data_IF_327190072015
#
_entry.id   IF_327190072015
#
_cell.length_a   1.000
_cell.length_b   1.000
_cell.length_c   1.000
_cell.angle_alpha   90.00
_cell.angle_beta   90.00
_cell.angle_gamma   90.00
#
_symmetry.space_group_name_H-M   'P 1'
#
loop_
_entity.id
_entity.type
_entity.pdbx_description
1 polymer ?
#
# COMPACT_ATOMS: atom_id res chain seq x y z
N UNK A 1 -9.72 -13.47 15.31
CA UNK A 1 -9.34 -15.02 15.51
C UNK A 1 -9.51 -15.68 14.18
N UNK A 2 -10.64 -16.65 14.15
CA UNK A 2 -10.86 -17.85 13.13
C UNK A 2 -11.13 -16.99 11.46
N UNK A 3 -11.20 -15.80 11.69
CA UNK A 3 -11.39 -15.03 9.94
C UNK A 3 -10.15 -15.12 9.76
N UNK A 4 -8.72 -14.69 10.15
CA UNK A 4 -7.42 -14.28 11.01
C UNK A 4 -6.96 -15.85 10.05
N UNK A 5 -7.11 -16.98 10.82
CA UNK A 5 -6.61 -18.39 10.65
C UNK A 5 -7.37 -19.20 9.28
N UNK A 6 -8.85 -18.69 9.23
CA UNK A 6 -8.85 -18.85 7.75
C UNK A 6 -8.21 -18.15 6.34
N UNK A 7 -8.20 -17.17 6.36
CA UNK A 7 -7.30 -16.70 5.43
C UNK A 7 -6.05 -16.49 5.37
N UNK A 8 -5.34 -17.28 6.88
CA UNK A 8 -3.95 -17.20 6.34
C UNK A 8 -3.58 -18.34 6.21
N UNK A 9 -4.92 -19.39 6.33
CA UNK A 9 -4.64 -20.74 5.89
C UNK A 9 -4.92 -21.09 4.53
N UNK A 10 -5.16 -20.42 3.87
CA UNK A 10 -6.04 -20.01 2.35
C UNK A 10 -5.06 -19.19 1.61
N UNK A 11 -3.99 -18.33 2.49
CA UNK A 11 -2.77 -18.37 1.38
C UNK A 11 -1.90 -18.95 1.53
N UNK A 12 -1.21 -19.57 2.63
CA UNK A 12 -0.51 -21.07 2.76
C UNK A 12 -1.01 -22.19 1.86
N UNK A 13 -1.96 -22.41 2.06
CA UNK A 13 -2.45 -23.25 0.57
C UNK A 13 -2.55 -22.83 -0.99
N UNK A 14 -2.70 -21.97 -0.97
CA UNK A 14 -2.42 -20.85 -2.80
C UNK A 14 -0.68 -21.17 -2.80
N UNK A 15 0.16 -20.84 -1.79
CA UNK A 15 1.50 -20.75 -1.97
C UNK A 15 2.20 -22.01 -2.39
N UNK A 16 1.37 -23.26 -1.41
CA UNK A 16 1.90 -24.38 -1.40
C UNK A 16 1.11 -25.29 -2.85
N UNK A 17 -0.14 -24.79 -2.77
CA UNK A 17 -0.48 -25.04 -4.35
C UNK A 17 0.28 -24.82 -5.32
N UNK A 18 0.77 -23.51 -5.34
CA UNK A 18 1.67 -22.76 -6.39
C UNK A 18 2.65 -23.19 -6.58
N UNK A 19 3.57 -23.71 -5.25
CA UNK A 19 5.14 -24.55 -5.60
C UNK A 19 4.67 -25.74 -5.83
N UNK A 20 3.36 -26.65 -5.72
CA UNK A 20 3.43 -28.10 -6.09
C UNK A 20 3.54 -27.72 -7.84
N UNK A 21 2.47 -26.78 -8.16
CA UNK A 21 2.58 -26.47 -9.63
C UNK A 21 3.88 -26.33 -10.21
N UNK A 22 4.93 -25.66 -9.75
CA UNK A 22 6.24 -25.56 -10.38
C UNK A 22 7.32 -26.35 -10.33
N UNK A 23 6.86 -27.48 -10.01
CA UNK A 23 7.66 -28.77 -9.58
C UNK A 23 8.86 -28.88 -8.60
N UNK A 24 8.70 -28.92 -7.52
CA UNK A 24 9.84 -28.50 -6.61
C UNK A 24 10.73 -28.85 -6.17
N UNK A 25 11.37 -30.16 -7.22
CA UNK A 25 12.93 -30.28 -7.21
C UNK A 25 13.51 -29.57 -8.56
N UNK A 26 12.55 -29.27 -9.46
CA UNK A 26 13.34 -28.03 -10.47
C UNK A 26 13.21 -27.01 -10.34
N UNK A 27 12.21 -26.42 -9.22
CA UNK A 27 12.39 -25.33 -8.35
C UNK A 27 13.53 -24.90 -7.18
N UNK A 28 13.87 -25.49 -6.53
CA UNK A 28 14.90 -25.95 -6.01
C UNK A 28 16.15 -25.97 -6.39
N UNK A 29 16.20 -26.59 -7.56
CA UNK A 29 17.93 -26.69 -8.40
C UNK A 29 18.17 -25.11 -8.83
N UNK A 30 17.28 -24.82 -9.63
CA UNK A 30 17.13 -23.82 -9.73
C UNK A 30 17.57 -22.53 -9.09
N UNK A 31 16.44 -22.57 -8.07
CA UNK A 31 17.08 -21.42 -6.90
C UNK A 31 18.61 -21.79 -5.72
N UNK A 32 18.74 -23.17 -5.99
CA UNK A 32 20.21 -23.53 -5.69
C UNK A 32 21.59 -22.75 -6.55
N UNK A 33 21.34 -22.73 -8.05
CA UNK A 33 22.30 -22.59 -8.80
C UNK A 33 22.19 -20.21 -8.83
N UNK A 34 21.52 -19.76 -8.03
CA UNK A 34 21.07 -18.72 -7.86
C UNK A 34 22.25 -17.74 -7.63
N UNK A 35 22.72 -16.20 -8.19
CA UNK A 35 23.67 -15.74 -7.44
C UNK A 35 22.99 -14.69 -6.32
N UNK A 36 23.67 -15.48 -5.38
CA UNK A 36 23.19 -14.65 -3.93
C UNK A 36 23.66 -13.10 -3.74
N UNK A 37 25.05 -12.92 -4.43
CA UNK A 37 25.58 -11.33 -4.92
C UNK A 37 24.37 -10.55 -5.12
N UNK A 38 24.05 -11.06 -6.64
CA UNK A 38 23.19 -10.36 -7.04
C UNK A 38 21.88 -10.38 -6.55
N UNK A 39 21.24 -11.67 -6.15
CA UNK A 39 19.91 -11.65 -5.74
C UNK A 39 19.85 -10.38 -3.98
N UNK A 40 20.82 -10.09 -3.50
CA UNK A 40 20.99 -9.51 -2.33
C UNK A 40 21.02 -7.57 -2.73
N UNK A 41 20.90 -7.55 -3.95
CA UNK A 41 20.55 -6.16 -4.34
C UNK A 41 19.02 -6.26 -4.39
N UNK A 42 18.38 -6.72 -4.53
CA UNK A 42 16.98 -6.79 -4.24
C UNK A 42 16.57 -6.37 -2.97
N UNK A 43 16.77 -7.13 -1.60
CA UNK A 43 16.08 -6.63 -0.27
C UNK A 43 17.23 -5.00 0.06
N UNK A 44 17.95 -5.26 -0.17
CA UNK A 44 18.42 -3.58 -0.67
C UNK A 44 18.03 -2.19 -1.22
N UNK A 45 17.22 -2.95 -2.62
CA UNK A 45 16.52 -1.81 -2.83
C UNK A 45 15.33 -1.55 -2.23
N UNK A 46 14.63 -3.20 -1.83
CA UNK A 46 13.15 -2.64 -0.95
C UNK A 46 13.55 -2.09 0.08
N UNK A 47 14.78 -2.02 0.97
CA UNK A 47 14.97 -1.16 2.31
C UNK A 47 15.23 0.46 1.38
N UNK A 48 15.80 0.81 0.46
CA UNK A 48 15.80 2.27 -0.03
C UNK A 48 14.27 2.62 -0.29
N UNK A 49 13.51 1.47 -1.03
CA UNK A 49 11.76 1.94 -1.30
C UNK A 49 11.39 2.93 0.57
N UNK A 50 11.09 1.56 0.85
CA UNK A 50 10.58 1.70 2.28
C UNK A 50 11.34 3.13 3.21
N UNK A 51 12.45 3.79 3.08
CA UNK A 51 12.95 4.77 3.46
C UNK A 51 12.34 6.10 2.86
N UNK A 52 12.16 5.97 1.05
CA UNK A 52 11.60 6.96 0.57
C UNK A 52 10.18 7.36 0.50
N UNK A 53 9.58 6.16 0.75
CA UNK A 53 7.88 6.02 1.45
C UNK A 53 8.15 6.80 2.80
N UNK A 54 8.89 6.60 3.54
CA UNK A 54 8.35 7.04 5.05
C UNK A 54 8.96 8.52 5.41
N UNK A 55 9.83 8.64 4.31
CA UNK A 55 10.33 10.44 3.65
C UNK A 55 9.71 11.16 3.15
N UNK A 56 8.80 10.70 2.12
CA UNK A 56 7.44 11.11 1.29
C UNK A 56 7.12 11.65 2.37
N UNK A 57 6.25 10.31 3.38
CA UNK A 57 5.32 10.95 3.94
C UNK A 57 5.20 11.43 5.70
N UNK A 58 7.06 11.67 6.00
CA UNK A 58 7.43 12.67 6.50
C UNK A 58 7.40 14.22 6.33
N UNK A 59 7.68 14.22 4.97
CA UNK A 59 7.55 15.67 4.74
C UNK A 59 6.11 16.13 4.40
N UNK A 60 5.29 15.58 4.44
CA UNK A 60 3.94 15.67 3.97
C UNK A 60 3.56 16.01 5.42
N UNK A 61 3.63 15.27 6.68
CA UNK A 61 3.60 16.16 7.82
C UNK A 61 4.07 17.18 8.16
N UNK A 62 5.42 17.38 7.83
CA UNK A 62 6.10 18.82 8.30
C UNK A 62 5.40 20.42 7.81
N UNK A 63 4.30 19.83 7.08
CA UNK A 63 3.50 21.11 6.82
C UNK A 63 2.55 21.52 7.75
N UNK A 64 2.38 20.65 9.11
CA UNK A 64 1.23 20.67 10.03
C UNK A 64 2.24 21.04 11.31
N UNK A 65 3.39 22.00 11.01
CA UNK A 65 3.91 22.32 12.59
C UNK A 65 4.82 21.21 13.24
N UNK A 66 4.49 19.87 13.13
CA UNK A 66 5.48 18.80 13.74
C UNK A 66 6.51 18.06 13.03
N UNK A 67 7.81 18.49 13.93
CA UNK A 67 9.02 17.87 13.55
C UNK A 67 8.88 16.93 13.58
N UNK A 68 8.54 16.15 12.72
CA UNK A 68 9.13 14.18 12.82
C UNK A 68 10.79 13.79 12.78
N UNK A 69 11.21 13.51 13.46
CA UNK A 69 12.61 12.69 12.93
C UNK A 69 12.18 11.46 11.93
N UNK A 70 13.23 11.39 10.81
CA UNK A 70 13.47 10.74 10.06
C UNK A 70 12.95 8.70 10.12
N UNK A 71 13.79 8.69 11.76
CA UNK A 71 13.39 7.31 12.30
C UNK A 71 12.17 7.01 12.86
N UNK A 72 11.73 8.22 13.77
CA UNK A 72 10.38 7.89 14.07
C UNK A 72 9.00 7.72 12.89
N UNK A 73 9.43 8.19 12.04
CA UNK A 73 8.32 8.49 10.60
C UNK A 73 8.70 7.02 9.83
N UNK A 74 10.10 6.07 9.98
CA UNK A 74 10.33 5.29 9.19
C UNK A 74 9.61 3.75 10.25
N UNK A 75 9.45 3.69 11.85
CA UNK A 75 8.84 2.83 12.60
C UNK A 75 7.52 3.10 12.22
N UNK A 76 6.77 4.37 12.22
CA UNK A 76 5.12 4.34 11.62
C UNK A 76 5.18 3.86 10.51
N UNK A 77 5.78 4.01 9.05
CA UNK A 77 5.17 3.62 8.20
C UNK A 77 5.57 2.22 8.19
N UNK A 78 6.70 1.82 8.84
CA UNK A 78 6.97 0.54 8.93
C UNK A 78 5.55 -0.52 9.44
N UNK A 79 5.10 0.29 10.83
CA UNK A 79 4.16 -0.51 11.52
C UNK A 79 2.76 -0.42 10.66
N UNK A 80 2.43 0.21 10.28
CA UNK A 80 1.10 0.67 9.37
C UNK A 80 1.64 -0.01 7.77
N UNK A 81 2.67 -0.33 7.62
CA UNK A 81 2.91 -1.11 6.23
C UNK A 81 2.76 -2.64 7.05
N UNK A 82 3.27 -2.66 7.79
CA UNK A 82 2.87 -4.33 8.29
C UNK A 82 1.51 -4.59 8.47
N UNK A 83 1.02 -3.46 9.06
CA UNK A 83 -0.77 -3.53 8.97
C UNK A 83 -1.49 -3.85 7.99
N UNK A 84 -0.92 -3.21 7.10
CA UNK A 84 -1.61 -3.00 5.75
C UNK A 84 -1.54 -4.47 5.05
N UNK A 85 -0.39 -5.21 5.13
CA UNK A 85 -0.33 -6.72 4.58
C UNK A 85 -0.25 -7.52 5.20
N UNK A 86 -0.78 -7.57 6.46
CA UNK A 86 -1.01 -8.73 7.49
C UNK A 86 -2.58 -8.92 7.19
N UNK A 87 -3.24 -7.75 7.76
CA UNK A 87 -4.45 -7.79 7.88
C UNK A 87 -5.58 -8.29 6.75
N UNK A 88 -6.49 -9.07 6.90
CA UNK A 88 -7.60 -9.18 5.99
C UNK A 88 -8.21 -7.90 5.34
N UNK A 89 -8.47 -7.64 3.97
CA UNK A 89 -9.15 -6.16 3.77
C UNK A 89 -8.16 -5.29 3.85
N UNK A 90 -6.63 -5.37 4.67
CA UNK A 90 -5.88 -4.28 5.06
C UNK A 90 -5.22 -3.56 3.54
N UNK A 91 -5.83 -3.89 1.78
CA UNK A 91 -5.60 -2.69 1.03
C UNK A 91 -7.04 -1.86 1.16
N UNK A 92 -7.99 -2.20 1.47
CA UNK A 92 -8.91 -1.68 0.94
C UNK A 92 -9.30 -0.87 2.86
N UNK A 93 -8.67 -1.07 4.01
CA UNK A 93 -8.35 -0.61 5.06
C UNK A 93 -7.08 1.15 5.40
N UNK A 94 -6.05 0.79 4.06
CA UNK A 94 -4.54 0.60 3.97
C UNK A 94 -4.59 2.15 4.99
N UNK A 95 -5.25 3.57 4.20
CA UNK A 95 -5.20 4.20 4.29
C UNK A 95 -5.47 4.79 6.06
N UNK A 96 -6.18 4.06 6.69
CA UNK A 96 -6.82 4.21 8.14
C UNK A 96 -5.87 3.15 8.96
N UNK A 97 -5.31 2.65 8.22
CA UNK A 97 -3.98 1.44 9.51
C UNK A 97 -2.84 2.14 9.68
N UNK A 98 -2.50 3.32 8.73
CA UNK A 98 -1.66 3.82 8.13
C UNK A 98 -1.62 4.94 8.78
N UNK A 99 -2.50 5.65 8.67
CA UNK A 99 -2.46 7.13 9.65
C UNK A 99 -3.34 6.75 11.42
N UNK A 100 -3.61 5.38 11.72
CA UNK A 100 -3.28 5.24 13.01
C UNK A 100 -1.92 4.77 13.35
N UNK A 101 -0.98 4.42 12.77
CA UNK A 101 0.43 4.05 12.77
C UNK A 101 1.25 5.21 13.29
N UNK A 102 0.71 6.34 12.57
CA UNK A 102 1.45 8.05 12.51
C UNK A 102 0.75 8.87 13.40
N UNK A 103 -0.71 8.71 13.86
CA UNK A 103 -0.66 9.03 15.31
C UNK A 103 -0.21 8.24 16.52
N UNK A 104 -0.14 7.31 16.74
CA UNK A 104 0.19 6.95 17.55
C UNK A 104 2.03 7.44 17.91
N UNK A 105 2.60 7.71 16.67
CA UNK A 105 4.14 8.19 16.91
C UNK A 105 4.48 9.63 16.53
N UNK A 106 3.45 10.03 16.33
CA UNK A 106 2.76 11.61 15.79
C UNK A 106 1.97 12.17 16.57
N UNK A 107 1.61 12.86 17.64
CA UNK A 107 1.12 13.35 18.40
C UNK A 107 0.11 14.58 17.30
N UNK A 108 -0.96 13.89 16.01
CA UNK A 108 -1.32 14.66 15.16
C UNK A 108 -2.38 14.04 15.10
N UNK A 109 -3.29 14.02 15.58
CA UNK A 109 -4.79 13.43 15.71
C UNK A 109 -5.25 12.51 14.46
N UNK A 110 -5.64 11.66 14.72
CA UNK A 110 -6.08 10.47 13.50
C UNK A 110 -6.48 11.47 12.16
N UNK A 111 -7.57 12.23 12.48
CA UNK A 111 -8.14 12.86 11.42
C UNK A 111 -7.10 13.51 9.97
N UNK A 112 -6.41 14.31 10.92
CA UNK A 112 -5.25 14.88 10.24
C UNK A 112 -4.09 14.02 9.84
N UNK A 113 -4.22 12.57 10.43
CA UNK A 113 -3.09 11.41 9.85
C UNK A 113 -3.59 10.75 8.65
N UNK A 114 -4.90 10.41 8.64
CA UNK A 114 -5.81 10.47 7.64
C UNK A 114 -5.62 11.19 6.06
N UNK A 115 -5.71 12.26 6.77
CA UNK A 115 -5.53 13.60 5.18
C UNK A 115 -4.70 13.30 4.78
N UNK A 116 -2.97 12.85 5.84
CA UNK A 116 -1.95 13.67 5.56
C UNK A 116 -1.68 12.32 4.61
N UNK A 117 -1.64 11.24 5.04
CA UNK A 117 -1.59 9.82 4.33
C UNK A 117 -2.28 9.51 3.02
N UNK A 118 -3.67 9.75 3.00
CA UNK A 118 -4.43 9.84 1.46
C UNK A 118 -3.65 10.60 0.90
N UNK A 119 -3.37 11.51 1.48
CA UNK A 119 -2.35 12.73 0.19
C UNK A 119 -1.11 11.54 -0.48
N UNK A 120 -0.73 11.00 0.84
CA UNK A 120 0.75 10.13 0.26
C UNK A 120 0.49 9.23 -0.54
N UNK A 121 -0.54 8.41 -0.36
CA UNK A 121 -1.19 7.07 -1.12
C UNK A 121 -1.30 7.66 -2.50
N UNK A 122 -2.25 8.85 -2.76
CA UNK A 122 -2.69 9.38 -4.04
C UNK A 122 -1.44 9.59 -4.82
N UNK A 123 -0.27 10.36 -4.29
CA UNK A 123 1.36 10.65 -4.98
C UNK A 123 1.81 8.70 -5.24
N UNK A 124 1.53 8.17 -4.63
CA UNK A 124 2.21 6.98 -4.68
C UNK A 124 1.46 5.98 -5.56
N UNK A 125 0.05 6.21 -5.84
CA UNK A 125 -0.85 5.60 -7.35
C UNK A 125 -0.07 6.37 -8.13
N UNK A 126 -0.07 7.90 -8.53
CA UNK A 126 0.26 8.56 -9.64
C UNK A 126 1.64 7.90 -10.10
N UNK A 127 2.39 8.13 -9.09
CA UNK A 127 4.00 7.89 -9.38
C UNK A 127 4.00 6.18 -10.02
N UNK A 128 3.44 5.09 -9.18
CA UNK A 128 3.13 3.96 -9.96
C UNK A 128 2.46 3.77 -11.18
N UNK A 129 1.75 4.77 -11.44
CA UNK A 129 0.95 4.60 -12.92
C UNK A 129 2.10 5.35 -13.89
N UNK A 130 2.43 6.53 -13.55
CA UNK A 130 3.18 7.32 -14.19
C UNK A 130 4.68 6.09 -14.68
N UNK A 131 5.43 5.33 -13.71
CA UNK A 131 6.30 4.28 -13.76
C UNK A 131 5.75 3.30 -14.98
N UNK A 132 4.69 2.46 -14.74
CA UNK A 132 3.86 1.76 -15.39
C UNK A 132 3.83 2.31 -16.84
N UNK A 133 3.75 3.46 -17.07
CA UNK A 133 3.56 4.64 -18.53
C UNK A 133 4.66 4.31 -19.08
N UNK A 134 5.77 4.67 -18.50
CA UNK A 134 7.63 4.78 -19.16
C UNK A 134 7.57 3.09 -18.98
N UNK A 135 7.77 2.55 -18.26
CA UNK A 135 7.65 1.09 -19.03
C UNK A 135 7.32 0.92 -20.22
N UNK A 136 5.82 0.92 -20.26
CA UNK A 136 5.48 0.19 -21.17
C UNK A 136 5.79 1.27 -22.46
N UNK A 137 5.80 2.33 -22.90
CA UNK A 137 6.60 3.06 -23.67
C UNK A 137 7.76 2.64 -24.10
N UNK A 138 8.73 2.34 -22.77
CA UNK A 138 10.61 1.83 -23.41
C UNK A 138 9.86 0.64 -24.04
N UNK A 139 9.30 -0.22 -23.37
CA UNK A 139 9.04 -1.64 -24.09
C UNK A 139 8.43 -1.21 -25.91
N UNK A 140 7.57 -0.51 -25.98
CA UNK A 140 7.47 0.13 -27.60
C UNK A 140 8.07 0.85 -27.85
N UNK A 141 9.21 1.29 -27.78
CA UNK A 141 10.40 2.00 -28.13
C UNK A 141 11.34 0.86 -28.94
N UNK A 142 11.21 -0.10 -28.00
CA UNK A 142 12.50 -1.08 -28.14
C UNK A 142 11.60 -2.04 -29.29
N UNK A 143 10.57 -2.08 -29.72
CA UNK A 143 10.06 -2.70 -30.42
C UNK A 143 9.18 -4.14 -29.80
N UNK A 144 8.69 -4.53 -28.53
CA UNK A 144 8.09 -5.05 -27.99
C UNK A 144 6.31 -4.92 -28.08
N UNK A 145 5.78 -5.21 -29.21
CA UNK A 145 4.37 -4.58 -29.32
C UNK A 145 3.09 -5.83 -29.39
N UNK A 146 3.67 -6.62 -28.17
CA UNK A 146 2.40 -7.88 -27.91
C UNK A 146 1.33 -7.51 -27.75
N UNK A 147 0.23 -8.29 -28.24
CA UNK A 147 -1.24 -7.66 -28.19
C UNK A 147 -1.53 -7.26 -25.86
N UNK A 148 -0.50 -8.48 -25.41
CA UNK A 148 -0.69 -8.48 -24.43
C UNK A 148 -0.25 -7.12 -23.57
N UNK A 149 0.83 -6.41 -23.93
CA UNK A 149 1.82 -5.38 -23.78
C UNK A 149 0.72 -4.15 -24.13
N UNK A 150 0.13 -4.22 -25.12
CA UNK A 150 -1.05 -3.29 -26.00
C UNK A 150 -2.06 -2.94 -24.73
N UNK A 151 -2.94 -4.29 -24.65
CA UNK A 151 -3.67 -4.62 -23.63
C UNK A 151 -3.50 -3.62 -22.28
N UNK A 152 -2.53 -4.14 -21.35
CA UNK A 152 -2.19 -3.58 -20.36
C UNK A 152 -1.56 -2.27 -20.36
N UNK A 153 -0.81 -1.87 -21.23
CA UNK A 153 -0.73 -0.01 -21.40
C UNK A 153 -1.93 0.06 -21.98
N UNK A 154 -3.21 -0.08 -22.76
CA UNK A 154 -4.31 0.55 -22.99
C UNK A 154 -5.09 0.72 -21.38
N UNK A 155 -5.16 -0.32 -20.50
CA UNK A 155 -4.92 -0.44 -19.64
C UNK A 155 -5.02 0.44 -18.21
N UNK A 156 -3.00 0.69 -18.28
CA UNK A 156 -2.36 1.68 -17.56
C UNK A 156 -3.18 2.83 -17.87
N UNK A 157 -3.54 3.47 -18.92
CA UNK A 157 -3.86 4.60 -19.74
C UNK A 157 -5.26 4.92 -19.29
N UNK A 158 -6.03 4.17 -19.31
CA UNK A 158 -7.30 4.43 -19.05
C UNK A 158 -7.33 4.37 -17.15
N UNK A 159 -6.30 3.66 -16.29
CA UNK A 159 -6.46 3.86 -15.23
C UNK A 159 -5.62 5.70 -14.64
N UNK A 160 -5.04 5.96 -15.57
CA UNK A 160 -4.59 7.08 -15.25
C UNK A 160 -5.15 8.38 -15.37
N UNK A 161 -6.19 7.99 -16.52
CA UNK A 161 -7.13 9.19 -17.29
C UNK A 161 -7.89 9.20 -16.18
N UNK A 162 -8.90 7.78 -15.38
CA UNK A 162 -9.93 7.80 -14.93
C UNK A 162 -9.49 8.39 -13.44
N UNK A 163 -8.37 8.46 -12.55
CA UNK A 163 -7.92 9.14 -11.64
C UNK A 163 -7.47 10.58 -11.52
N UNK A 164 -6.98 10.87 -13.04
CA UNK A 164 -7.13 12.32 -12.96
C UNK A 164 -8.69 13.09 -13.04
N UNK A 165 -9.02 12.39 -13.72
CA UNK A 165 -10.94 12.64 -13.92
C UNK A 165 -10.85 12.40 -12.42
N UNK A 166 -10.88 11.50 -11.70
CA UNK A 166 -11.41 11.47 -10.38
C UNK A 166 -10.62 12.28 -9.77
N UNK A 167 -9.75 12.72 -9.55
CA UNK A 167 -8.84 13.84 -8.78
C UNK A 167 -9.59 15.17 -9.25
N UNK A 168 -9.92 15.73 -10.56
CA UNK A 168 -10.41 16.94 -10.75
C UNK A 168 -12.12 16.87 -9.94
N UNK A 169 -12.56 15.77 -9.85
CA UNK A 169 -14.22 15.83 -9.45
C UNK A 169 -13.78 16.13 -7.88
N UNK A 170 -12.94 15.14 -7.17
CA UNK A 170 -13.19 15.34 -5.92
C UNK A 170 -12.41 16.75 -5.40
N UNK A 171 -11.63 17.19 -6.21
CA UNK A 171 -11.28 18.94 -5.93
C UNK A 171 -12.59 19.59 -6.23
N UNK A 172 -13.25 19.94 -7.52
CA UNK A 172 -13.94 20.93 -7.80
C UNK A 172 -15.65 20.18 -7.60
N UNK A 173 -15.92 19.21 -7.04
CA UNK A 173 -17.14 18.79 -6.43
C UNK A 173 -17.09 18.27 -5.00
N UNK A 174 -16.46 19.31 -4.22
CA UNK A 174 -16.01 19.03 -3.16
C UNK A 174 -17.45 18.52 -2.37
N UNK A 175 -18.65 19.81 -2.03
CA UNK A 175 -20.01 19.35 -1.68
C UNK A 175 -20.61 18.07 -2.10
N UNK A 176 -20.59 17.84 -3.59
CA UNK A 176 -21.20 16.32 -3.99
C UNK A 176 -20.54 15.17 -3.19
N UNK A 177 -19.44 15.26 -3.60
CA UNK A 177 -18.65 14.22 -3.09
C UNK A 177 -18.74 14.09 -1.64
N UNK A 178 -18.90 14.75 -0.65
CA UNK A 178 -19.52 14.98 1.21
C UNK A 178 -20.77 14.68 1.36
N UNK A 179 -21.59 15.29 0.67
CA UNK A 179 -22.96 15.04 0.03
C UNK A 179 -23.20 13.65 0.19
N UNK A 180 -22.54 12.48 -0.98
CA UNK A 180 -22.94 11.74 -1.15
C UNK A 180 -22.51 10.73 -0.43
N UNK A 181 -21.21 10.92 0.51
CA UNK A 181 -20.45 10.04 1.42
C UNK A 181 -21.46 10.07 2.74
N UNK A 182 -21.80 11.46 2.79
CA UNK A 182 -23.19 11.52 4.31
C UNK A 182 -24.55 10.93 3.80
N UNK A 183 -24.88 10.84 2.85
CA UNK A 183 -26.12 10.26 2.00
C UNK A 183 -25.75 8.35 2.14
N UNK A 184 -24.54 7.77 1.94
CA UNK A 184 -24.39 6.61 2.11
C UNK A 184 -24.24 6.64 3.64
N UNK A 185 -23.77 7.27 4.33
CA UNK A 185 -23.58 7.12 6.00
C UNK A 185 -25.07 6.85 6.56
N UNK A 186 -25.89 7.73 6.05
CA UNK A 186 -27.28 7.54 6.29
C UNK A 186 -28.30 6.25 6.04
N UNK A 187 -27.62 6.00 5.30
CA UNK A 187 -28.26 4.45 4.63
C UNK A 187 -27.61 3.22 5.39
N UNK A 188 -26.16 3.40 5.52
CA UNK A 188 -25.61 2.45 5.97
C UNK A 188 -25.63 2.17 7.61
N UNK A 189 -25.89 3.41 8.55
CA UNK A 189 -25.62 3.46 9.72
C UNK A 189 -26.60 2.55 10.68
N UNK A 190 -27.95 2.73 10.01
CA UNK A 190 -29.24 1.94 10.70
C UNK A 190 -28.63 0.41 10.13
N UNK A 191 -28.02 0.14 9.34
CA UNK A 191 -27.82 -1.76 9.22
C UNK A 191 -26.51 -1.85 10.28
N UNK A 192 -25.89 -0.92 10.24
CA UNK A 192 -24.18 -1.35 11.03
C UNK A 192 -24.66 -0.93 12.55
N UNK A 193 -25.68 -0.28 12.94
CA UNK A 193 -26.42 -0.06 14.25
C UNK A 193 -26.96 -1.29 14.99
N UNK A 194 -27.66 -2.62 14.09
CA UNK A 194 -27.97 -3.60 14.88
C UNK A 194 -26.93 -4.33 14.90
N UNK A 195 -25.37 -3.89 14.24
CA UNK A 195 -24.27 -5.23 14.00
C UNK A 195 -23.46 -4.71 15.43
N UNK A 196 -23.15 -3.16 15.53
CA UNK A 196 -22.53 -2.77 16.10
C UNK A 196 -22.38 -1.03 16.64
N UNK A 197 -23.22 -0.88 17.63
CA UNK A 197 -23.49 0.46 18.17
C UNK A 197 -22.55 1.51 18.14
N UNK A 198 -21.36 0.98 18.37
CA UNK A 198 -19.94 1.25 18.67
C UNK A 198 -19.47 2.46 17.31
N UNK A 199 -19.86 1.16 16.24
CA UNK A 199 -19.03 1.51 14.68
C UNK A 199 -20.27 2.52 14.36
N UNK A 200 -21.71 2.24 14.26
CA UNK A 200 -22.72 3.36 14.44
C UNK A 200 -22.55 4.73 14.66
N UNK A 201 -22.11 4.90 15.93
CA UNK A 201 -21.74 6.00 16.62
C UNK A 201 -20.45 6.85 15.90
N UNK A 202 -20.37 6.47 15.49
CA UNK A 202 -18.87 6.52 14.57
C UNK A 202 -19.42 7.04 12.82
N UNK A 203 -20.04 6.46 12.47
CA UNK A 203 -20.08 6.64 10.92
C UNK A 203 -22.25 7.53 11.10
N UNK A 204 -22.08 8.43 12.32
CA UNK A 204 -23.20 9.16 12.76
C UNK A 204 -22.84 10.60 11.81
N UNK A 205 -23.49 10.90 10.68
CA UNK A 205 -23.76 11.95 9.61
C UNK A 205 -23.03 12.93 10.15
N UNK A 206 -23.34 13.62 11.41
CA UNK A 206 -22.88 14.52 11.92
C UNK A 206 -21.32 15.06 11.92
N UNK A 207 -20.64 13.41 12.76
CA UNK A 207 -19.12 13.12 12.96
C UNK A 207 -18.53 13.03 11.60
N UNK A 208 -19.63 12.50 10.51
CA UNK A 208 -18.48 12.17 9.28
C UNK A 208 -18.88 13.41 8.42
N UNK A 209 -19.31 14.85 8.60
CA UNK A 209 -19.82 15.59 8.09
C UNK A 209 -18.02 16.36 8.59
N UNK A 210 -18.21 16.56 10.09
CA UNK A 210 -17.05 17.32 10.60
C UNK A 210 -15.79 16.64 10.90
N UNK A 211 -15.47 15.20 10.36
CA UNK A 211 -14.36 14.87 10.10
C UNK A 211 -13.85 15.33 8.48
N UNK A 212 -15.29 15.16 7.41
CA UNK A 212 -14.91 15.15 6.11
C UNK A 212 -14.16 16.52 6.14
N UNK A 213 -14.93 17.67 6.71
CA UNK A 213 -14.68 19.04 6.65
C UNK A 213 -12.96 19.60 7.25
N UNK A 214 -12.66 18.56 8.51
CA UNK A 214 -11.39 18.44 8.95
C UNK A 214 -10.02 18.08 8.15
N UNK A 215 -10.64 16.89 7.52
CA UNK A 215 -9.56 16.45 6.19
C UNK A 215 -10.07 17.11 4.85
N UNK A 216 -10.46 17.87 4.69
CA UNK A 216 -10.70 18.72 3.35
C UNK A 216 -9.05 20.09 4.02
N UNK A 217 -9.62 20.25 4.83
CA UNK A 217 -8.69 21.38 5.69
C UNK A 217 -7.61 21.37 5.76
N UNK A 218 -7.36 19.90 6.32
CA UNK A 218 -5.85 19.56 6.24
C UNK A 218 -5.41 18.95 4.97
N UNK A 219 -5.92 18.79 3.96
CA UNK A 219 -5.64 18.37 2.61
C UNK A 219 -5.21 19.51 1.79
N UNK A 220 -6.23 20.54 1.88
CA UNK A 220 -5.78 21.73 1.28
C UNK A 220 -4.84 22.60 1.59
N UNK A 221 -4.53 22.60 3.18
CA UNK A 221 -3.10 23.08 3.52
C UNK A 221 -1.71 21.97 3.28
N UNK A 222 -1.87 21.02 2.89
CA UNK A 222 -0.60 19.76 2.32
C UNK A 222 -0.19 20.18 0.81
N UNK A 223 -1.90 20.36 0.39
CA UNK A 223 -1.63 20.19 -0.93
C UNK A 223 -1.13 21.75 -1.51
N UNK A 224 -1.46 23.00 -0.27
CA UNK A 224 -0.74 24.87 -0.68
C UNK A 224 0.50 24.52 -0.98
N UNK A 225 1.43 23.60 -0.04
CA UNK A 225 2.66 23.82 -0.06
C UNK A 225 3.04 22.70 -1.36
N UNK A 226 3.10 23.19 -2.50
CA UNK A 226 3.32 22.52 -3.89
C UNK A 226 5.12 21.91 -3.73
N UNK A 227 5.85 22.88 -3.30
CA UNK A 227 7.23 22.16 -3.09
C UNK A 227 7.05 20.85 -1.94
N UNK A 228 6.78 20.88 -1.61
CA UNK A 228 6.67 19.89 -0.34
C UNK A 228 5.59 18.62 -1.12
N UNK A 229 4.30 19.00 -1.58
CA UNK A 229 4.00 17.68 -2.64
C UNK A 229 4.87 17.20 -3.66
N UNK A 230 5.74 18.27 -4.33
CA UNK A 230 6.64 17.72 -5.54
C UNK A 230 7.82 17.22 -5.03
N UNK A 231 8.36 17.50 -4.22
CA UNK A 231 9.48 16.91 -3.35
C UNK A 231 8.99 15.16 -2.72
N UNK A 232 7.95 15.62 -2.28
CA UNK A 232 7.44 14.35 -1.60
C UNK A 232 6.58 13.03 -3.24
N UNK A 233 6.21 13.93 -3.91
CA UNK A 233 5.91 12.86 -5.36
C UNK A 233 7.61 12.17 -5.58
N UNK A 234 8.71 13.38 -5.80
CA UNK A 234 9.46 12.63 -6.26
C UNK A 234 10.82 11.82 -5.68
N UNK A 235 10.59 11.62 -4.04
CA UNK A 235 11.05 10.88 -3.24
C UNK A 235 10.32 9.35 -3.71
N UNK A 236 9.14 9.22 -3.55
CA UNK A 236 7.89 8.48 -3.89
C UNK A 236 8.00 7.76 -5.06
N UNK A 237 8.37 8.49 -6.10
CA UNK A 237 8.74 7.97 -7.26
C UNK A 237 10.19 7.53 -7.21
N UNK A 238 11.06 7.70 -6.48
CA UNK A 238 12.40 7.01 -6.18
C UNK A 238 12.15 5.93 -5.44
N UNK A 239 11.06 5.32 -4.54
CA UNK A 239 11.11 4.78 -3.63
C UNK A 239 10.27 3.47 -5.02
N UNK A 240 9.12 4.00 -5.63
CA UNK A 240 8.61 2.86 -6.77
C UNK A 240 9.59 2.27 -7.53
N UNK A 241 10.85 3.33 -7.97
CA UNK A 241 12.36 2.34 -9.03
C UNK A 241 12.32 1.46 -8.13
N UNK A 242 13.22 1.99 -6.91
CA UNK A 242 13.56 1.17 -5.89
C UNK A 242 12.38 -0.14 -6.11
N UNK A 243 11.99 0.00 -5.78
CA UNK A 243 10.38 -1.35 -5.25
C UNK A 243 10.36 -2.02 -6.65
N UNK A 244 10.77 -1.60 -7.97
CA UNK A 244 10.49 -2.55 -9.03
C UNK A 244 12.02 -3.34 -9.66
N UNK A 245 13.24 -3.08 -8.98
CA UNK A 245 14.57 -3.55 -8.77
C UNK A 245 14.40 -5.10 -8.56
N UNK A 246 14.08 -5.40 -7.67
CA UNK A 246 13.94 -6.88 -6.96
C UNK A 246 13.33 -7.99 -8.10
N UNK A 247 12.22 -7.03 -9.35
CA UNK A 247 12.42 -8.49 -10.36
C UNK A 247 13.17 -8.61 -11.42
N UNK A 248 13.86 -7.30 -11.41
CA UNK A 248 15.16 -8.03 -12.28
C UNK A 248 15.90 -8.28 -11.97
N UNK A 249 16.70 -7.83 -10.33
CA UNK A 249 17.82 -8.67 -9.80
C UNK A 249 17.37 -10.37 -9.66
N UNK A 250 16.06 -10.52 -9.09
CA UNK A 250 15.77 -11.98 -9.35
C UNK A 250 16.00 -12.50 -10.57
N UNK A 251 15.53 -11.90 -11.44
CA UNK A 251 15.98 -12.35 -13.26
C UNK A 251 17.15 -12.64 -13.02
N UNK A 252 18.04 -11.80 -13.26
CA UNK A 252 19.41 -11.44 -13.15
C UNK A 252 20.10 -13.28 -12.25
N UNK A 253 19.63 -12.64 -11.47
CA UNK A 253 20.50 -14.06 -10.29
C UNK A 253 20.30 -15.58 -10.70
N UNK A 254 19.15 -15.57 -11.30
CA UNK A 254 18.81 -16.64 -11.75
C UNK A 254 19.13 -17.08 -13.62
N UNK A 255 20.27 -15.93 -13.71
CA UNK A 255 21.12 -16.09 -15.19
C UNK A 255 19.99 -15.54 -16.65
N UNK A 256 18.84 -15.67 -16.30
CA UNK A 256 18.02 -15.46 -17.02
C UNK A 256 17.32 -13.87 -16.87
N UNK A 257 18.47 -12.80 -17.22
CA UNK A 257 17.47 -10.95 -17.54
C UNK A 257 16.92 -10.78 -18.05
N UNK A 258 15.66 -9.83 -17.13
CA UNK A 258 14.71 -9.23 -18.11
C UNK A 258 15.18 -7.68 -18.30
N UNK A 259 14.59 -7.11 -19.40
CA UNK A 259 14.27 -6.15 -19.67
C UNK A 259 14.33 -4.90 -18.28
N UNK A 260 14.56 -4.08 -17.73
CA UNK A 260 14.36 -3.17 -16.87
C UNK A 260 13.07 -2.87 -17.06
N UNK A 261 12.55 -2.23 -18.19
CA UNK A 261 11.65 -1.55 -18.83
C UNK A 261 10.35 -2.27 -18.52
N UNK A 262 10.79 -4.23 -18.57
CA UNK A 262 9.78 -4.97 -18.17
C UNK A 262 9.65 -4.99 -16.61
N UNK A 263 10.27 -4.87 -16.04
CA UNK A 263 10.34 -4.41 -14.61
C UNK A 263 9.37 -3.47 -13.80
N UNK A 264 9.91 -2.22 -14.56
CA UNK A 264 9.31 -1.01 -13.93
C UNK A 264 7.37 -1.12 -14.49
N UNK A 265 7.18 -2.16 -15.93
CA UNK A 265 5.95 -2.09 -16.22
C UNK A 265 5.01 -3.43 -15.50
N UNK A 266 5.45 -4.33 -15.11
CA UNK A 266 4.82 -5.09 -14.46
C UNK A 266 4.72 -5.23 -13.22
N UNK A 267 5.60 -4.30 -12.25
CA UNK A 267 5.24 -4.73 -11.29
C UNK A 267 4.09 -3.35 -10.55
N UNK A 268 4.15 -2.35 -10.83
CA UNK A 268 2.61 -1.09 -10.81
C UNK A 268 2.01 -2.15 -11.20
N UNK A 269 1.81 -2.40 -13.11
CA UNK A 269 0.34 -3.10 -13.39
C UNK A 269 -0.38 -4.20 -11.97
N UNK A 270 0.07 -5.02 -11.63
CA UNK A 270 0.00 -5.95 -11.03
C UNK A 270 -0.29 -5.86 -9.92
N UNK A 271 0.15 -4.87 -9.14
CA UNK A 271 -0.38 -4.41 -7.97
C UNK A 271 -1.47 -3.24 -7.84
N UNK A 272 -1.96 -2.63 -9.25
CA UNK A 272 -3.08 -2.25 -9.51
C UNK A 272 -4.53 -2.93 -9.93
N UNK A 273 -3.45 -4.33 -10.20
CA UNK A 273 -5.14 -5.57 -11.15
C UNK A 273 -5.19 -6.56 -9.86
N UNK A 274 -4.83 -6.02 -8.74
CA UNK A 274 -5.22 -7.05 -7.78
C UNK A 274 -6.54 -7.30 -7.02
N UNK A 275 -7.48 -8.11 -8.29
CA UNK A 275 -9.31 -8.10 -7.89
C UNK A 275 -9.64 -8.79 -6.43
N UNK A 276 -8.76 -9.60 -6.25
CA UNK A 276 -8.70 -10.62 -5.21
C UNK A 276 -8.69 -10.32 -3.49
N UNK A 277 -9.38 -9.96 -2.57
CA UNK A 277 -8.98 -9.14 -1.10
C UNK A 277 -7.96 -10.45 -0.01
N UNK A 278 -7.02 -11.09 -0.78
CA UNK A 278 -5.97 -12.16 -0.22
C UNK A 278 -5.10 -11.15 0.57
N UNK A 279 -4.58 -11.80 1.84
CA UNK A 279 -3.36 -10.86 2.49
C UNK A 279 -2.06 -10.44 1.81
N UNK A 280 -1.81 -9.53 1.49
CA UNK A 280 -0.67 -9.54 0.81
C UNK A 280 -0.87 -9.62 -1.05
N UNK A 281 -1.80 -9.63 -1.43
CA UNK A 281 -2.21 -9.97 -2.84
C UNK A 281 -1.74 -11.31 -3.25
N UNK A 282 -1.49 -12.43 -2.01
CA UNK A 282 -1.33 -13.79 -2.06
C UNK A 282 -2.05 -14.63 -3.17
N UNK A 283 -1.72 -15.11 -4.35
CA UNK A 283 -1.80 -16.02 -5.06
C UNK A 283 -2.10 -15.36 -6.43
N UNK A 284 -2.63 -14.23 -6.04
CA UNK A 284 -3.30 -12.99 -7.30
C UNK A 284 -1.71 -12.66 -8.28
N UNK A 285 -1.17 -12.13 -7.79
CA UNK A 285 0.11 -11.35 -7.55
C UNK A 285 0.99 -12.58 -8.36
N UNK A 286 1.39 -13.75 -7.61
CA UNK A 286 1.86 -14.99 -8.00
C UNK A 286 1.58 -14.95 -9.42
N UNK A 287 0.64 -16.07 -9.98
CA UNK A 287 0.26 -16.26 -11.12
C UNK A 287 0.15 -15.30 -11.96
N UNK A 288 -0.18 -14.03 -11.99
CA UNK A 288 -0.17 -12.97 -12.88
C UNK A 288 1.50 -12.62 -13.56
N UNK A 289 2.16 -12.54 -12.46
CA UNK A 289 3.41 -12.16 -13.17
C UNK A 289 4.44 -13.69 -13.61
N UNK A 290 4.02 -14.68 -12.89
CA UNK A 290 3.96 -16.25 -13.81
C UNK A 290 3.85 -16.18 -15.47
N UNK A 291 2.64 -16.01 -15.35
CA UNK A 291 1.61 -15.87 -16.80
C UNK A 291 2.47 -14.29 -17.57
N UNK A 292 2.64 -13.69 -17.13
CA UNK A 292 3.18 -12.17 -17.88
C UNK A 292 5.16 -12.81 -18.36
N UNK A 293 5.63 -13.23 -17.10
CA UNK A 293 7.09 -13.49 -17.75
C UNK A 293 6.78 -14.59 -18.67
N UNK A 294 6.03 -15.74 -18.82
CA UNK A 294 5.84 -16.54 -19.70
C UNK A 294 5.38 -16.51 -21.06
N UNK A 295 4.78 -15.47 -21.21
CA UNK A 295 3.73 -15.30 -22.00
C UNK A 295 5.07 -13.77 -23.04
N UNK A 296 5.77 -13.32 -22.13
CA UNK A 296 6.52 -11.82 -22.45
C UNK A 296 8.02 -11.73 -22.51
N UNK A 297 8.35 -12.98 -21.88
CA UNK A 297 9.94 -13.48 -21.92
C UNK A 297 10.44 -14.34 -21.95
N UNK A 298 9.80 -15.07 -22.81
CA UNK A 298 9.95 -16.78 -22.84
C UNK A 298 10.50 -17.52 -22.07
N UNK A 299 10.25 -17.53 -20.80
CA UNK A 299 10.40 -18.25 -19.82
C UNK A 299 9.54 -19.09 -19.50
N UNK A 300 10.23 -20.54 -18.72
CA UNK A 300 9.69 -22.19 -19.32
C UNK A 300 8.42 -21.46 -17.25
N UNK A 301 7.32 -22.51 -17.58
CA UNK A 301 6.62 -22.06 -16.10
C UNK A 301 7.76 -21.96 -15.34
N UNK A 302 8.65 -22.87 -14.75
CA UNK A 302 9.25 -23.25 -14.05
C UNK A 302 9.88 -22.33 -13.56
N UNK A 303 11.13 -21.67 -14.26
CA UNK A 303 11.69 -20.60 -14.57
C UNK A 303 11.29 -19.55 -14.40
N UNK A 304 10.00 -18.80 -15.13
CA UNK A 304 9.13 -17.59 -14.57
C UNK A 304 8.63 -17.81 -13.05
N UNK A 305 8.44 -18.92 -12.61
CA UNK A 305 8.18 -19.50 -10.94
C UNK A 305 8.97 -19.33 -9.97
N UNK A 306 10.72 -19.67 -10.53
CA UNK A 306 11.61 -19.44 -9.89
C UNK A 306 11.63 -17.62 -9.34
N UNK A 307 11.75 -16.86 -10.22
CA UNK A 307 12.09 -15.50 -10.69
C UNK A 307 11.15 -14.98 -9.42
N UNK A 308 9.89 -15.10 -10.06
CA UNK A 308 8.50 -14.70 -8.98
C UNK A 308 8.60 -14.64 -7.53
N UNK A 309 8.78 -16.11 -7.41
CA UNK A 309 9.60 -16.54 -5.76
C UNK A 309 10.44 -15.87 -5.09
N UNK A 310 11.56 -15.45 -5.89
CA UNK A 310 12.60 -15.08 -5.17
C UNK A 310 12.03 -13.05 -5.30
N UNK A 311 11.45 -12.91 -6.22
CA UNK A 311 10.64 -11.61 -6.06
C UNK A 311 9.98 -11.31 -5.30
N UNK A 312 9.11 -12.28 -4.49
CA UNK A 312 8.03 -12.03 -3.55
C UNK A 312 8.64 -12.30 -2.35
N UNK A 313 10.16 -13.09 -1.81
CA UNK A 313 10.62 -13.30 -0.87
C UNK A 313 11.16 -12.05 -0.73
N UNK A 314 11.69 -10.79 -2.30
CA UNK A 314 12.05 -9.24 -1.28
C UNK A 314 10.84 -8.31 -1.27
N UNK A 315 9.95 -8.31 -2.60
CA UNK A 315 8.96 -7.45 -2.29
C UNK A 315 7.89 -7.80 -1.27
N UNK A 316 7.79 -8.61 -0.75
CA UNK A 316 6.73 -8.73 0.07
C UNK A 316 7.18 -9.78 1.55
N UNK A 317 8.01 -10.75 1.45
CA UNK A 317 8.36 -11.27 2.99
C UNK A 317 9.33 -10.53 3.85
N UNK A 318 10.00 -10.24 2.65
CA UNK A 318 11.45 -9.64 3.43
C UNK A 318 10.76 -7.52 3.69
N UNK A 319 9.98 -7.38 3.02
CA UNK A 319 9.11 -6.00 3.02
C UNK A 319 8.17 -6.30 4.68
N UNK A 320 7.53 -7.27 5.02
CA UNK A 320 7.09 -7.44 6.16
C UNK A 320 7.70 -7.68 6.96
N UNK A 321 8.91 -8.31 6.81
CA UNK A 321 9.55 -8.23 8.17
C UNK A 321 10.16 -7.31 9.03
N UNK A 322 10.72 -6.59 7.63
CA UNK A 322 11.36 -5.43 8.13
C UNK A 322 10.15 -4.02 8.51
N UNK A 323 8.78 -4.41 8.58
CA UNK A 323 7.73 -3.68 9.03
C UNK A 323 7.66 -4.32 10.34
N UNK A 324 7.51 -5.23 10.46
CA UNK A 324 7.26 -6.23 11.71
C UNK A 324 8.55 -5.52 12.79
N UNK A 325 9.88 -5.85 12.32
CA UNK A 325 11.03 -5.09 13.40
C UNK A 325 10.55 -3.43 13.72
N UNK A 326 9.75 -2.78 12.45
CA UNK A 326 9.65 -1.17 12.74
C UNK A 326 8.10 -1.33 13.65
N UNK A 327 7.63 -2.23 13.55
CA UNK A 327 6.41 -2.34 14.69
C UNK A 327 6.58 -2.53 15.55
N UNK A 328 7.45 -3.59 16.24
CA UNK A 328 7.85 -3.79 17.22
C UNK A 328 9.00 -2.64 18.38
N UNK A 329 9.34 -2.41 16.96
CA UNK A 329 10.50 -0.95 17.58
C UNK A 329 9.50 0.01 17.59
N UNK A 330 8.52 0.71 17.50
CA UNK A 330 7.44 1.36 17.69
C UNK A 330 6.50 1.32 18.89
N UNK A 331 6.41 2.75 19.75
CA UNK A 331 5.17 2.21 20.99
C UNK A 331 4.57 1.93 20.76
N UNK A 332 4.05 1.24 19.52
CA UNK A 332 2.84 0.31 19.10
C UNK A 332 2.94 -0.85 19.43
N UNK A 333 2.02 -1.08 20.81
CA UNK A 333 1.42 -2.17 21.01
C UNK A 333 0.96 -3.24 19.96
N UNK A 334 1.70 -4.14 18.85
CA UNK A 334 0.87 -5.21 18.21
C UNK A 334 -0.58 -5.63 18.59
N UNK A 335 -0.93 -5.56 19.68
CA UNK A 335 -2.52 -5.87 20.21
C UNK A 335 -3.20 -4.90 20.35
N UNK A 336 -2.82 -3.22 19.80
CA UNK A 336 -3.57 -2.24 19.95
C UNK A 336 -3.66 -1.62 18.49
N UNK A 337 -3.57 -2.01 17.60
CA UNK A 337 -3.48 -2.62 16.15
C UNK A 337 -5.72 -2.87 15.60
N UNK A 338 -5.90 -2.02 15.45
CA UNK A 338 -7.73 -2.47 14.84
C UNK A 338 -7.50 -3.71 14.50
N UNK A 339 -7.56 -4.73 15.25
CA UNK A 339 -7.93 -6.14 14.33
C UNK A 339 -9.55 -6.31 14.12
N UNK A 340 -10.65 -5.14 13.94
CA UNK A 340 -11.80 -5.19 13.49
C UNK A 340 -11.74 -3.41 13.66
N UNK A 341 -12.51 -3.05 13.17
CA UNK A 341 -13.31 -1.29 13.20
C UNK A 341 -14.65 -1.83 14.36
N UNK A 342 -14.01 -2.75 15.29
CA UNK A 342 -15.01 -2.70 16.73
C UNK A 342 -14.53 -3.06 17.64
N UNK A 343 -13.09 -2.13 18.04
CA UNK A 343 -12.94 -2.36 19.45
C UNK A 343 -11.97 -1.07 19.44
N UNK A 344 -12.26 -0.54 20.94
CA UNK A 344 -11.89 0.95 21.08
C UNK A 344 -10.48 1.68 21.00
N UNK A 345 -10.73 2.67 20.04
CA UNK A 345 -9.56 3.95 20.44
C UNK A 345 -10.30 4.54 21.97
N UNK A 346 -9.43 4.68 22.87
CA UNK A 346 -9.21 5.58 24.07
C UNK A 346 -10.37 5.94 24.75
N UNK A 347 -10.35 5.29 26.14
CA UNK A 347 -11.46 5.97 27.20
C UNK A 347 -11.17 7.09 27.12
N UNK A 348 -11.42 8.65 26.82
CA UNK A 348 -11.29 9.75 27.23
C UNK A 348 -12.17 9.91 28.67
N UNK A 349 -10.92 10.46 29.20
CA UNK A 349 -11.78 11.36 30.50
C UNK A 349 -13.21 11.81 30.31
N UNK A 350 -13.76 11.62 31.23
CA UNK A 350 -14.64 12.31 31.86
C UNK A 350 -14.25 13.79 32.63
N UNK A 351 -14.92 14.80 32.14
CA UNK A 351 -13.90 15.75 32.59
C UNK A 351 -14.87 15.80 34.41
N UNK A 352 -13.63 16.07 35.33
CA UNK A 352 -13.92 16.03 36.21
C UNK A 352 -14.77 16.67 37.02
N UNK A 353 -15.73 17.14 37.76
CA UNK A 353 -17.15 17.85 37.88
C UNK A 353 -16.24 19.24 38.02
N UNK A 354 -17.53 19.85 37.30
CA UNK A 354 -17.58 21.61 37.68
C UNK A 354 -18.17 21.01 39.20
N UNK A 355 -17.44 21.81 40.55
CA UNK A 355 -18.02 21.73 42.03
C UNK A 355 -18.74 23.06 41.32
N UNK A 356 -20.19 23.53 41.50
CA UNK A 356 -20.78 24.41 42.04
C UNK A 356 -20.78 24.56 43.54
N UNK A 357 -20.34 25.16 43.83
CA UNK A 357 -20.78 25.64 45.86
C UNK A 357 -20.26 26.94 45.90
N UNK A 358 -21.28 27.75 46.16
CA UNK A 358 -21.88 28.75 46.61
C UNK A 358 -20.82 30.20 46.32
N UNK A 359 -21.56 31.30 45.74
CA UNK A 359 -21.81 32.61 46.80
C UNK A 359 -23.74 32.99 45.85
#
# INVERSE_FOLDING_TARGET
MRRLLVSFGSAVLLLAGFVALLNPARLAAQLADASLSTFLLGPVAILGAMVCWSEASRLLFASSDSRISSWRAFRAYGAGAFGKLVLPMGNAGGPAVMAYAFEREVDVGYSRSLAVIAVAEFLSLLASILLALVGVTVLFAVGVTTPVVRLLGVAALVVAVALAALGVVVWYRRTAVSGALVTVTRVVEPAVRRVSPGLAAKLAPDRVTAGLERYYETFETVVADRRTVVVAFLVTQLGWLLFALPLFTSALALGTPVPVALALFLVPAVGVATVVPLPGGLGGIEFALVGLLTTLATFDLTGAGAVVVLYRLCSFWFFVLVGAVAAWTATVGIRELPASLDEPAVALETPAGVDADDD
#
